data_IF_365391987303
#
_entry.id   IF_365391987303
#
_cell.length_a   1.000
_cell.length_b   1.000
_cell.length_c   1.000
_cell.angle_alpha   90.00
_cell.angle_beta   90.00
_cell.angle_gamma   90.00
#
_symmetry.space_group_name_H-M   'P 1'
#
loop_
_entity.id
_entity.type
_entity.pdbx_description
1 polymer ?
#
# COMPACT_ATOMS: atom_id res chain seq x y z
N UNK A 1 22.43 11.99 6.59
CA UNK A 1 21.83 11.18 7.19
C UNK A 1 21.11 10.24 6.89
N UNK A 2 20.73 9.16 7.35
CA UNK A 2 20.10 7.76 7.06
C UNK A 2 18.57 8.16 6.16
N UNK A 3 17.96 7.87 5.57
CA UNK A 3 16.41 7.45 4.96
C UNK A 3 16.10 7.03 6.11
N UNK A 4 15.01 8.02 6.78
CA UNK A 4 13.98 7.39 7.45
C UNK A 4 12.50 7.02 7.46
N UNK A 5 12.38 5.88 7.81
CA UNK A 5 10.79 5.18 7.72
C UNK A 5 10.03 5.36 8.64
N UNK A 6 8.78 6.39 8.57
CA UNK A 6 7.68 6.33 9.96
C UNK A 6 6.44 5.39 9.71
N UNK A 7 6.58 4.10 10.51
CA UNK A 7 5.74 3.33 9.23
C UNK A 7 4.82 2.22 10.05
N UNK A 8 3.93 1.34 10.08
CA UNK A 8 3.57 0.36 10.57
C UNK A 8 3.01 -0.94 9.88
N UNK A 9 2.82 -2.01 10.23
CA UNK A 9 2.66 -3.30 9.34
C UNK A 9 1.60 -2.98 8.67
N UNK A 10 1.59 -2.32 7.47
CA UNK A 10 -0.13 -2.13 6.76
C UNK A 10 0.10 -2.30 5.46
N UNK A 11 -0.88 -2.25 4.39
CA UNK A 11 -0.19 -2.02 3.02
C UNK A 11 0.20 -0.47 2.63
N UNK A 12 -0.19 0.61 3.30
CA UNK A 12 0.56 2.00 3.07
C UNK A 12 1.89 1.53 3.21
N UNK A 13 2.02 1.07 4.60
CA UNK A 13 3.57 0.79 4.68
C UNK A 13 4.64 0.27 3.77
N UNK A 14 3.56 -0.87 3.61
CA UNK A 14 4.44 -1.87 3.01
C UNK A 14 4.83 -1.34 1.33
N UNK A 15 4.05 -0.49 1.17
CA UNK A 15 4.41 0.19 -0.69
C UNK A 15 5.65 0.79 -0.56
N UNK A 16 6.08 1.56 0.98
CA UNK A 16 7.35 2.12 0.86
C UNK A 16 8.56 1.29 0.89
N UNK A 17 8.38 0.61 2.34
CA UNK A 17 9.60 -0.83 3.00
C UNK A 17 9.66 -1.56 1.19
N UNK A 18 8.73 -1.87 0.74
CA UNK A 18 9.33 -2.35 -0.48
C UNK A 18 9.93 -1.78 -1.79
N UNK A 19 9.40 -0.39 -1.93
CA UNK A 19 10.05 0.65 -2.96
C UNK A 19 11.79 0.81 -2.52
N UNK A 20 11.87 1.14 -1.13
CA UNK A 20 13.27 0.83 -0.55
C UNK A 20 14.11 -0.07 -0.90
N UNK A 21 13.50 -1.67 -0.07
CA UNK A 21 14.16 -2.73 -0.57
C UNK A 21 14.36 -2.92 -1.91
N UNK A 22 13.41 -3.10 -3.24
CA UNK A 22 13.87 -2.42 -4.57
C UNK A 22 14.78 -1.64 -5.40
N UNK A 23 14.65 -0.94 -4.74
CA UNK A 23 16.18 0.38 -4.90
C UNK A 23 16.57 0.00 -4.38
N UNK A 24 17.05 -0.76 -3.47
CA UNK A 24 18.60 -0.73 -2.46
C UNK A 24 18.83 0.38 -1.58
N UNK A 25 17.94 1.00 -1.29
CA UNK A 25 18.67 2.16 -0.54
C UNK A 25 18.64 1.76 0.87
N UNK A 26 19.86 2.19 1.47
CA UNK A 26 19.42 1.84 3.23
C UNK A 26 18.27 3.06 3.77
N UNK A 27 17.85 2.76 4.82
CA UNK A 27 16.76 3.15 5.85
C UNK A 27 16.82 2.60 7.40
N UNK A 28 16.78 3.33 8.15
CA UNK A 28 16.05 3.02 9.60
C UNK A 28 14.36 3.10 9.54
N UNK A 29 13.70 2.02 10.27
CA UNK A 29 12.69 2.27 10.70
C UNK A 29 12.28 3.16 11.68
N UNK A 30 11.16 3.59 11.91
CA UNK A 30 10.51 3.75 13.67
C UNK A 30 9.19 3.51 13.04
N UNK A 31 8.60 2.33 14.10
CA UNK A 31 7.36 1.89 13.91
C UNK A 31 6.18 3.21 14.74
N UNK A 32 5.12 3.27 14.15
CA UNK A 32 4.27 4.14 14.85
C UNK A 32 3.28 3.28 15.72
N UNK A 33 3.23 3.14 16.60
CA UNK A 33 2.53 2.77 17.64
C UNK A 33 0.76 3.32 17.58
N UNK A 34 -0.16 2.52 17.15
CA UNK A 34 -1.24 3.25 16.76
C UNK A 34 -2.38 2.59 18.15
N UNK A 35 -1.62 1.82 18.92
CA UNK A 35 -2.31 1.93 20.31
C UNK A 35 -2.15 2.78 21.70
N UNK A 36 -0.97 3.79 21.53
CA UNK A 36 -0.57 5.28 22.26
C UNK A 36 -0.84 6.00 21.11
N UNK A 37 -1.73 5.57 19.99
CA UNK A 37 -2.40 7.17 19.31
C UNK A 37 -0.90 8.12 18.93
N UNK A 38 0.25 7.44 18.27
CA UNK A 38 1.71 7.56 18.48
C UNK A 38 1.35 8.83 16.99
N UNK A 39 0.26 8.67 16.75
CA UNK A 39 0.47 9.19 15.13
C UNK A 39 -0.03 10.16 15.07
N UNK A 40 -0.87 10.94 16.30
CA UNK A 40 -1.68 12.09 16.72
C UNK A 40 -0.89 12.78 17.71
N UNK A 41 0.73 12.49 17.90
CA UNK A 41 1.65 13.08 18.51
C UNK A 41 2.04 14.69 17.93
N UNK A 42 2.09 15.93 18.76
CA UNK A 42 3.09 16.84 18.15
C UNK A 42 3.97 16.82 17.27
N UNK A 43 4.79 15.76 17.83
CA UNK A 43 6.06 15.52 17.26
C UNK A 43 5.94 14.79 15.58
N UNK A 44 4.83 14.26 15.52
CA UNK A 44 4.54 13.48 14.30
C UNK A 44 3.76 14.18 13.36
N UNK A 45 2.90 14.93 13.89
CA UNK A 45 1.84 15.82 13.20
C UNK A 45 2.88 16.85 12.65
N UNK A 46 3.62 17.03 13.64
CA UNK A 46 4.90 17.91 12.35
C UNK A 46 5.40 17.53 11.39
N UNK A 47 6.12 16.17 11.41
CA UNK A 47 5.96 16.04 10.43
C UNK A 47 4.95 15.31 9.29
N UNK A 48 4.04 14.68 9.58
CA UNK A 48 2.85 14.21 8.68
C UNK A 48 1.72 15.11 9.60
N UNK A 49 0.92 16.04 9.15
CA UNK A 49 -0.27 16.70 9.18
C UNK A 49 -1.73 16.14 9.38
N UNK A 50 -1.12 14.71 8.42
CA UNK A 50 -2.50 14.10 8.47
C UNK A 50 -2.60 13.55 9.41
N UNK A 51 -1.41 13.22 10.49
CA UNK A 51 -1.25 12.39 11.28
C UNK A 51 -1.92 11.00 10.63
N UNK A 52 -1.17 9.99 9.56
CA UNK A 52 -1.26 8.66 9.41
C UNK A 52 -0.05 8.53 8.68
N UNK A 53 0.45 7.22 8.12
CA UNK A 53 1.73 6.20 8.23
C UNK A 53 1.43 6.19 6.49
N UNK A 54 2.52 5.80 5.79
CA UNK A 54 3.60 6.49 5.90
C UNK A 54 3.91 7.94 5.68
N UNK A 55 5.10 7.83 6.71
CA UNK A 55 6.22 9.32 6.32
C UNK A 55 7.71 9.00 6.28
N UNK A 56 8.21 9.56 5.35
CA UNK A 56 9.88 9.69 5.06
C UNK A 56 10.13 10.81 4.85
N UNK A 57 11.53 10.66 5.84
CA UNK A 57 12.36 11.77 6.28
C UNK A 57 13.85 11.45 5.43
N UNK A 58 13.75 12.00 4.35
CA UNK A 58 14.95 11.56 3.40
C UNK A 58 16.83 11.83 4.04
N UNK A 59 17.45 11.59 3.45
CA UNK A 59 18.93 12.10 3.81
C UNK A 59 19.00 13.54 3.89
N UNK A 60 18.84 14.15 3.36
CA UNK A 60 19.39 15.87 3.74
C UNK A 60 17.75 16.54 4.58
N UNK A 61 17.34 15.80 5.22
CA UNK A 61 16.09 16.03 6.11
C UNK A 61 14.76 16.86 5.11
N UNK A 62 14.70 16.95 3.70
CA UNK A 62 13.32 16.69 3.51
C UNK A 62 12.11 15.39 4.03
N UNK A 63 11.35 15.87 4.76
CA UNK A 63 10.03 15.47 5.11
C UNK A 63 9.02 15.10 3.73
N UNK A 64 8.33 13.99 3.84
CA UNK A 64 7.56 13.67 2.60
C UNK A 64 6.34 12.97 3.19
N UNK A 65 5.00 13.03 3.20
CA UNK A 65 3.49 12.33 3.28
C UNK A 65 2.96 11.43 2.52
N UNK A 66 2.02 10.92 2.09
CA UNK A 66 1.24 9.98 1.12
C UNK A 66 2.14 9.41 0.32
N UNK A 67 1.97 8.04 0.12
CA UNK A 67 2.81 7.36 -0.41
C UNK A 67 2.87 6.83 -2.35
N UNK A 68 2.23 8.00 -2.31
CA UNK A 68 2.13 8.10 -3.63
C UNK A 68 3.27 9.14 -4.02
N UNK A 69 2.61 9.77 -3.14
CA UNK A 69 4.36 11.17 -3.56
C UNK A 69 5.71 10.59 -3.41
N UNK A 70 5.77 10.13 -1.89
CA UNK A 70 6.74 9.04 -1.75
C UNK A 70 7.77 7.98 -3.02
N UNK A 71 6.46 7.73 -3.30
CA UNK A 71 7.24 6.26 -4.12
C UNK A 71 7.77 7.14 -5.73
N UNK A 72 6.88 8.51 -5.81
CA UNK A 72 7.43 9.15 -7.48
C UNK A 72 8.84 9.62 -6.62
N UNK A 73 9.04 9.99 -5.49
CA UNK A 73 10.11 11.09 -5.05
C UNK A 73 10.95 9.80 -5.05
N UNK A 74 11.37 8.46 -4.48
CA UNK A 74 11.98 7.38 -4.74
C UNK A 74 12.38 7.24 -5.88
N UNK A 75 11.26 7.05 -6.58
CA UNK A 75 11.58 6.56 -8.02
C UNK A 75 12.83 7.77 -8.93
N UNK A 76 12.63 9.19 -8.57
CA UNK A 76 12.93 10.23 -9.07
C UNK A 76 14.46 10.35 -8.33
N UNK A 77 14.66 9.96 -7.50
CA UNK A 77 15.96 10.13 -6.95
C UNK A 77 16.80 9.34 -7.34
N UNK A 78 16.44 7.42 -7.25
CA UNK A 78 16.96 6.45 -8.16
C UNK A 78 17.00 6.48 -9.56
N UNK A 79 16.24 7.14 -10.18
CA UNK A 79 15.99 6.97 -11.66
C UNK A 79 15.70 5.51 -11.96
N UNK A 80 14.84 4.82 -11.04
CA UNK A 80 14.52 3.19 -10.97
C UNK A 80 12.81 3.24 -11.00
N UNK A 81 12.42 2.28 -12.15
CA UNK A 81 10.58 2.00 -11.46
C UNK A 81 10.13 2.92 -12.04
N UNK A 82 10.15 4.30 -13.06
CA UNK A 82 9.54 5.14 -12.81
C UNK A 82 9.94 5.98 -14.46
N UNK A 83 9.39 5.49 -15.81
CA UNK A 83 9.97 6.06 -17.12
C UNK A 83 10.13 7.10 -17.16
N UNK A 84 11.59 7.58 -17.73
CA UNK A 84 11.70 9.43 -18.09
C UNK A 84 10.25 10.04 -19.22
N UNK A 85 10.48 8.95 -20.54
CA UNK A 85 9.61 9.50 -21.09
C UNK A 85 8.30 10.19 -21.04
N UNK A 86 7.89 10.70 -21.23
CA UNK A 86 6.38 11.42 -21.33
C UNK A 86 5.11 10.67 -21.21
N UNK A 87 5.22 9.36 -22.06
CA UNK A 87 4.03 8.27 -22.13
C UNK A 87 4.33 6.99 -21.03
N UNK A 88 5.70 6.75 -20.96
CA UNK A 88 6.15 5.78 -20.11
C UNK A 88 5.51 6.20 -18.61
N UNK A 89 5.98 7.21 -18.43
CA UNK A 89 5.84 8.12 -16.46
C UNK A 89 4.42 8.31 -16.78
N UNK A 90 3.65 9.21 -17.72
CA UNK A 90 2.16 8.97 -17.33
C UNK A 90 1.46 8.13 -17.44
N UNK A 91 1.47 6.59 -17.50
CA UNK A 91 1.35 5.42 -18.07
C UNK A 91 1.24 5.05 -16.23
N UNK A 92 2.23 4.83 -15.92
CA UNK A 92 3.14 4.06 -14.71
C UNK A 92 2.33 5.43 -13.34
N UNK A 93 2.18 6.48 -13.72
CA UNK A 93 1.06 7.60 -12.80
C UNK A 93 0.16 7.53 -12.79
N UNK A 94 -0.76 7.12 -13.79
CA UNK A 94 -2.10 6.77 -14.15
C UNK A 94 -2.48 5.28 -13.47
N UNK A 95 -1.62 4.43 -13.27
CA UNK A 95 -2.06 3.24 -12.30
C UNK A 95 -1.56 3.70 -11.02
N UNK A 96 -0.55 4.59 -11.00
CA UNK A 96 -0.52 4.83 -9.08
C UNK A 96 -1.69 5.59 -8.82
N UNK A 97 -1.98 6.56 -9.54
CA UNK A 97 -3.24 7.43 -8.94
C UNK A 97 -4.73 6.78 -8.80
N UNK A 98 -4.45 5.19 -9.92
CA UNK A 98 -5.89 4.55 -9.89
C UNK A 98 -5.55 3.48 -8.76
N UNK A 99 -4.49 2.93 -8.05
CA UNK A 99 -4.29 3.11 -6.53
C UNK A 99 -4.97 3.99 -5.77
N UNK A 100 -4.48 4.73 -5.76
CA UNK A 100 -4.56 6.40 -4.49
C UNK A 100 -6.02 6.52 -4.22
N UNK A 101 -6.43 6.60 -6.17
CA UNK A 101 -8.17 7.14 -5.94
C UNK A 101 -9.04 5.89 -6.17
N UNK A 102 -8.39 4.78 -6.15
CA UNK A 102 -9.70 3.60 -5.65
C UNK A 102 -9.63 2.18 -5.15
N UNK A 103 -8.49 1.58 -5.18
CA UNK A 103 -7.92 0.12 -4.98
C UNK A 103 -7.72 0.30 -3.43
N UNK A 104 -6.84 1.59 -3.00
CA UNK A 104 -6.96 1.60 -1.62
C UNK A 104 -7.92 1.89 -0.85
N UNK A 105 -8.63 3.27 -1.50
CA UNK A 105 -9.79 3.74 -0.47
C UNK A 105 -10.85 2.57 -0.32
N UNK A 106 -11.34 1.92 -1.74
CA UNK A 106 -12.37 1.20 -2.06
C UNK A 106 -12.35 0.22 -0.72
N UNK A 107 -10.98 -0.73 -1.18
CA UNK A 107 -10.53 -1.89 -0.03
C UNK A 107 -10.96 -1.43 1.30
N UNK A 108 -10.29 -0.14 1.80
CA UNK A 108 -9.96 0.06 3.05
C UNK A 108 -11.71 0.53 3.94
N UNK A 109 -12.33 0.97 2.76
CA UNK A 109 -13.88 1.05 2.97
C UNK A 109 -14.46 -0.56 3.19
N UNK A 110 -14.16 -1.35 2.39
CA UNK A 110 -14.70 -2.61 2.90
C UNK A 110 -14.22 -2.93 3.79
N UNK A 111 -12.99 -3.23 4.30
CA UNK A 111 -11.72 -3.54 5.27
C UNK A 111 -13.26 -3.00 6.60
N UNK A 112 -13.05 -1.37 6.91
CA UNK A 112 -14.07 -1.31 7.60
C UNK A 112 -15.31 -1.40 8.16
N UNK A 113 -16.14 -1.62 7.37
CA UNK A 113 -17.69 -1.50 7.03
C UNK A 113 -17.67 -3.29 7.70
N UNK A 114 -16.44 -4.59 6.95
CA UNK A 114 -16.61 -5.56 7.08
C UNK A 114 -16.19 -6.21 8.50
N UNK A 115 -15.21 -5.31 8.82
CA UNK A 115 -14.29 -6.22 9.57
C UNK A 115 -14.55 -5.15 11.18
N UNK A 116 -14.14 -4.00 10.95
CA UNK A 116 -13.81 -3.01 11.98
C UNK A 116 -15.07 -2.05 12.28
N UNK A 117 -16.07 -1.88 11.81
CA UNK A 117 -17.62 -0.84 12.60
C UNK A 117 -18.31 -1.85 13.22
N UNK A 118 -18.85 -1.61 14.31
CA UNK A 118 -19.32 -2.16 15.35
C UNK A 118 -20.49 -2.99 15.18
N UNK A 119 -21.17 -1.79 14.14
CA UNK A 119 -22.47 -2.62 13.64
C UNK A 119 -22.48 -3.27 12.04
N UNK A 120 -23.12 -4.41 12.07
CA UNK A 120 -22.98 -4.70 10.29
C UNK A 120 -24.17 -3.98 9.78
N UNK A 121 -24.12 -3.37 8.56
CA UNK A 121 -24.67 -2.51 7.71
C UNK A 121 -24.65 -3.29 6.12
N UNK A 122 -25.02 -4.53 5.94
CA UNK A 122 -24.96 -5.38 4.92
C UNK A 122 -25.20 -4.53 3.65
N UNK A 123 -26.32 -3.78 2.92
CA UNK A 123 -25.78 -2.73 1.98
C UNK A 123 -24.34 -1.93 1.85
N UNK A 124 -23.86 -1.56 3.14
CA UNK A 124 -23.05 -1.06 2.74
C UNK A 124 -21.56 -1.33 2.26
N UNK A 125 -21.33 -2.99 3.06
CA UNK A 125 -20.52 -3.77 2.93
C UNK A 125 -20.60 -4.45 1.24
N UNK A 126 -21.84 -4.62 0.89
CA UNK A 126 -22.24 -5.34 -0.42
C UNK A 126 -21.84 -4.11 -1.29
N UNK A 127 -21.86 -2.94 -1.22
CA UNK A 127 -21.77 -1.65 -2.12
C UNK A 127 -19.89 -1.41 -2.47
N UNK A 128 -19.28 -1.60 -1.34
CA UNK A 128 -17.65 -1.31 -1.38
C UNK A 128 -16.97 -2.99 -1.47
N UNK A 129 -17.47 -4.40 -1.97
CA UNK A 129 -17.26 -5.17 -2.09
C UNK A 129 -17.73 -5.08 -3.47
N UNK A 130 -18.92 -4.90 -4.29
CA UNK A 130 -18.79 -4.88 -5.81
C UNK A 130 -17.92 -4.03 -6.22
N UNK A 131 -17.93 -2.63 -5.78
CA UNK A 131 -16.91 -1.91 -6.27
C UNK A 131 -15.32 -1.85 -6.36
N UNK A 132 -14.81 -2.45 -4.87
CA UNK A 132 -13.91 -3.77 -5.02
C UNK A 132 -13.67 -4.67 -6.29
N UNK A 133 -14.57 -5.64 -6.33
CA UNK A 133 -14.61 -6.70 -7.79
C UNK A 133 -14.93 -5.93 -8.78
N UNK A 134 -15.10 -4.78 -9.11
CA UNK A 134 -15.20 -4.17 -10.60
C UNK A 134 -13.84 -3.57 -10.88
N UNK A 135 -12.88 -3.16 -9.51
CA UNK A 135 -11.78 -2.35 -9.44
C UNK A 135 -10.44 -3.85 -10.22
N UNK A 136 -11.19 -5.20 -9.53
CA UNK A 136 -10.27 -5.98 -9.83
C UNK A 136 -10.66 -6.41 -11.46
N UNK A 137 -11.55 -6.36 -11.65
CA UNK A 137 -11.86 -6.78 -13.25
C UNK A 137 -11.39 -5.82 -13.97
N UNK A 138 -10.94 -4.34 -13.79
CA UNK A 138 -10.07 -3.90 -14.68
C UNK A 138 -8.66 -3.99 -14.46
N UNK A 139 -8.32 -4.09 -13.44
CA UNK A 139 -6.84 -4.79 -13.60
C UNK A 139 -6.49 -6.14 -14.16
N UNK A 140 -7.50 -6.96 -14.15
CA UNK A 140 -7.31 -8.18 -14.27
C UNK A 140 -7.38 -8.00 -16.28
N UNK A 141 -8.28 -7.17 -16.59
CA UNK A 141 -7.99 -6.97 -18.32
C UNK A 141 -7.11 -6.34 -18.47
N UNK A 142 -6.31 -5.42 -17.59
CA UNK A 142 -5.09 -4.79 -18.28
C UNK A 142 -3.92 -6.03 -17.79
N UNK A 143 -3.93 -6.86 -16.94
CA UNK A 143 -2.96 -7.81 -16.70
C UNK A 143 -3.29 -8.70 -17.68
N UNK A 144 -4.05 -8.99 -18.37
CA UNK A 144 -4.41 -10.39 -19.58
C UNK A 144 -3.18 -9.85 -20.71
N UNK A 145 -2.94 -9.16 -21.10
CA UNK A 145 -1.69 -8.18 -22.19
C UNK A 145 -0.60 -8.16 -21.35
N UNK A 146 -0.60 -8.31 -20.51
CA UNK A 146 0.92 -7.37 -19.35
C UNK A 146 1.21 -8.13 -18.40
N UNK A 147 2.53 -8.31 -18.07
CA UNK A 147 3.36 -8.72 -17.50
C UNK A 147 3.12 -8.04 -15.74
N UNK A 148 2.95 -6.87 -16.15
CA UNK A 148 2.97 -5.30 -14.53
C UNK A 148 2.05 -4.77 -15.39
N UNK A 149 1.64 -3.76 -14.09
CA UNK A 149 0.40 -3.26 -14.44
C UNK A 149 0.62 -2.39 -15.53
N UNK A 150 2.03 -1.09 -15.50
CA UNK A 150 2.12 0.14 -16.62
C UNK A 150 2.80 -1.15 -17.69
N UNK A 151 2.85 -2.34 -17.83
CA UNK A 151 3.84 -3.09 -19.19
C UNK A 151 5.44 -3.43 -18.45
N UNK A 152 5.66 -2.84 -17.42
CA UNK A 152 7.43 -2.90 -16.64
C UNK A 152 6.87 -2.86 -15.92
N UNK A 153 7.65 -3.43 -14.59
CA UNK A 153 7.82 -3.51 -13.36
C UNK A 153 7.86 -1.72 -12.91
N UNK A 154 6.84 -1.61 -12.18
CA UNK A 154 7.02 -0.04 -11.62
C UNK A 154 6.78 0.08 -9.89
N UNK A 155 6.73 1.39 -9.67
CA UNK A 155 6.27 2.22 -8.53
C UNK A 155 4.91 1.74 -8.77
N UNK A 156 3.71 1.75 -9.87
CA UNK A 156 2.55 1.49 -9.60
C UNK A 156 1.95 0.06 -8.73
N UNK A 157 2.92 -1.01 -9.86
CA UNK A 157 2.88 -2.34 -9.05
C UNK A 157 3.59 -2.32 -7.59
N UNK A 158 4.21 -1.83 -7.30
CA UNK A 158 4.44 -1.42 -6.08
C UNK A 158 3.53 -0.75 -4.81
N UNK A 159 2.80 -0.25 -5.20
CA UNK A 159 1.98 0.63 -4.27
C UNK A 159 0.51 -0.60 -4.55
N UNK A 160 0.38 -1.08 -5.99
CA UNK A 160 -1.18 -1.69 -6.05
C UNK A 160 -1.05 -3.10 -5.02
N UNK A 161 0.26 -3.48 -5.02
CA UNK A 161 0.20 -5.11 -4.50
C UNK A 161 0.05 -5.57 -3.33
N UNK A 162 0.46 -4.64 -2.14
CA UNK A 162 -0.07 -4.46 -0.78
C UNK A 162 -1.49 -4.62 -0.70
N UNK A 163 -2.25 -4.02 -1.08
CA UNK A 163 -3.45 -3.76 -1.48
C UNK A 163 -4.23 -5.05 -1.60
N UNK A 164 -3.98 -4.89 -3.18
CA UNK A 164 -5.17 -6.07 -3.63
C UNK A 164 -4.14 -7.87 -2.75
N UNK A 165 -2.74 -8.07 -2.41
CA UNK A 165 -3.10 -9.47 -1.82
C UNK A 165 -3.18 -9.56 -0.56
N UNK A 166 -3.97 -8.75 0.22
CA UNK A 166 -5.38 -8.53 1.09
C UNK A 166 -6.54 -8.96 0.56
N UNK A 167 -6.97 -9.19 -0.66
CA UNK A 167 -8.13 -9.08 -1.02
C UNK A 167 -9.02 -9.76 -0.55
N UNK A 168 -8.74 -11.25 0.86
CA UNK A 168 -9.77 -12.08 1.40
C UNK A 168 -9.83 -10.97 2.75
N UNK A 169 -9.17 -10.11 2.83
CA UNK A 169 -9.81 -9.22 3.62
C UNK A 169 -10.68 -8.19 4.02
N UNK A 170 -10.96 -7.94 2.63
CA UNK A 170 -12.13 -7.00 1.92
C UNK A 170 -13.57 -8.27 1.77
N UNK A 171 -13.21 -9.50 1.83
CA UNK A 171 -13.89 -9.99 1.60
C UNK A 171 -14.61 -10.40 0.13
N UNK A 172 -13.66 -10.15 -0.73
CA UNK A 172 -13.71 -10.50 -2.22
C UNK A 172 -12.82 -11.37 -2.32
N UNK A 173 -13.12 -12.49 -3.27
CA UNK A 173 -11.99 -13.37 -4.10
C UNK A 173 -11.77 -12.80 -5.44
N UNK A 174 -10.57 -13.74 -5.95
CA UNK A 174 -10.06 -13.40 -6.93
C UNK A 174 -10.00 -14.83 -8.04
N UNK A 175 -10.70 -15.80 -7.70
CA UNK A 175 -10.79 -17.04 -8.59
C UNK A 175 -11.54 -16.51 -10.25
N UNK A 176 -11.97 -15.32 -10.48
CA UNK A 176 -12.86 -14.88 -11.50
C UNK A 176 -11.41 -14.09 -12.32
N UNK A 177 -10.41 -13.75 -11.49
CA UNK A 177 -9.69 -13.06 -12.11
C UNK A 177 -7.78 -13.75 -12.51
N UNK A 178 -7.63 -14.46 -13.51
CA UNK A 178 -6.35 -15.57 -13.42
C UNK A 178 -5.47 -14.48 -13.58
N UNK A 179 -5.52 -13.64 -14.33
CA UNK A 179 -4.37 -12.40 -14.82
C UNK A 179 -4.02 -11.56 -13.48
N UNK A 180 -4.99 -11.34 -13.18
CA UNK A 180 -4.77 -10.61 -11.23
C UNK A 180 -3.99 -11.76 -10.64
N UNK A 181 -3.60 -12.58 -10.10
CA UNK A 181 -3.99 -14.15 -9.64
C UNK A 181 -2.29 -14.01 -10.11
N UNK A 182 -2.08 -14.01 -11.22
CA UNK A 182 -0.62 -14.38 -11.94
C UNK A 182 0.14 -13.68 -11.50
N UNK A 183 0.13 -12.22 -11.49
CA UNK A 183 0.20 -11.04 -11.18
C UNK A 183 0.53 -11.04 -9.92
N UNK A 184 -0.41 -11.14 -8.79
CA UNK A 184 0.19 -11.30 -7.48
C UNK A 184 0.73 -12.18 -7.15
N UNK A 185 0.63 -13.75 -7.77
CA UNK A 185 2.05 -14.80 -7.12
C UNK A 185 3.33 -14.20 -8.08
N UNK A 186 3.14 -13.38 -9.15
CA UNK A 186 4.92 -12.91 -9.86
C UNK A 186 5.32 -11.90 -9.06
N UNK A 187 4.61 -10.72 -8.83
CA UNK A 187 5.23 -9.56 -7.92
C UNK A 187 5.50 -10.19 -6.55
N UNK A 188 4.34 -11.13 -5.81
CA UNK A 188 4.78 -11.48 -4.53
C UNK A 188 6.03 -12.67 -4.36
N UNK A 189 6.51 -13.04 -5.17
CA UNK A 189 7.95 -13.78 -5.19
C UNK A 189 8.94 -13.19 -5.41
N UNK A 190 8.80 -11.67 -5.69
CA UNK A 190 10.49 -11.29 -5.54
C UNK A 190 11.03 -11.05 -4.38
N UNK A 191 12.12 -11.07 -4.22
CA UNK A 191 12.90 -11.17 -2.84
C UNK A 191 12.59 -9.87 -2.36
N UNK A 192 12.84 -8.68 -3.00
CA UNK A 192 12.72 -7.41 -2.05
C UNK A 192 11.01 -6.98 -1.79
N UNK A 193 9.91 -7.91 -2.43
CA UNK A 193 8.87 -7.62 -1.78
C UNK A 193 8.25 -8.04 -0.32
N UNK A 194 8.78 -9.31 -0.93
CA UNK A 194 9.03 -10.43 0.50
C UNK A 194 9.95 -9.67 1.48
N UNK A 195 10.72 -8.74 1.54
CA UNK A 195 11.93 -8.36 3.04
C UNK A 195 10.88 -7.23 2.55
N UNK A 196 10.23 -6.14 2.11
CA UNK A 196 9.66 -5.27 2.33
C UNK A 196 8.81 -5.36 3.06
N UNK A 197 7.68 -6.31 3.17
CA UNK A 197 6.64 -7.21 3.65
C UNK A 197 7.03 -7.11 4.82
N UNK A 198 8.44 -7.91 5.34
CA UNK A 198 8.90 -7.80 6.95
C UNK A 198 9.11 -7.02 7.40
N UNK A 199 8.83 -5.84 6.90
CA UNK A 199 8.82 -4.05 7.38
C UNK A 199 7.93 -3.92 8.18
N UNK A 200 8.05 -3.63 9.47
CA UNK A 200 8.48 -3.19 10.60
C UNK A 200 8.86 -4.54 11.56
N UNK A 201 8.27 -5.56 11.40
CA UNK A 201 8.34 -6.76 11.99
C UNK A 201 7.44 -7.72 10.51
N UNK A 202 8.54 -8.70 11.09
CA UNK A 202 8.37 -10.38 10.26
C UNK A 202 6.81 -10.89 10.29
N UNK A 203 6.53 -11.61 9.39
CA UNK A 203 5.29 -11.35 9.41
C UNK A 203 4.59 -12.60 10.29
N UNK A 204 3.97 -12.35 10.91
CA UNK A 204 2.94 -13.47 11.22
C UNK A 204 1.24 -13.03 11.45
N UNK A 205 0.84 -14.03 10.21
CA UNK A 205 -0.95 -13.05 9.97
C UNK A 205 -1.27 -13.15 10.85
N UNK A 206 -1.33 -14.10 11.69
CA UNK A 206 -2.19 -14.17 13.03
C UNK A 206 -2.13 -13.42 14.12
N UNK A 207 -0.93 -12.84 14.03
CA UNK A 207 -0.66 -11.72 15.15
C UNK A 207 -1.29 -10.36 14.30
N UNK A 208 -1.05 -10.21 13.52
CA UNK A 208 -1.32 -9.54 12.56
C UNK A 208 -2.99 -8.71 12.48
N UNK A 209 -4.03 -9.87 11.99
CA UNK A 209 -5.16 -10.39 12.15
C UNK A 209 -5.64 -9.77 13.99
N UNK A 210 -4.78 -9.98 15.15
CA UNK A 210 -5.82 -9.84 16.43
C UNK A 210 -5.12 -8.22 16.71
N UNK A 211 -3.77 -8.00 16.09
CA UNK A 211 -3.13 -6.40 15.97
C UNK A 211 -3.93 -5.43 15.53
N UNK A 212 -4.72 -5.65 14.06
CA UNK A 212 -5.47 -4.65 13.41
C UNK A 212 -6.75 -4.84 13.85
N UNK A 213 -7.65 -6.40 14.88
CA UNK A 213 -9.23 -5.90 15.43
C UNK A 213 -9.00 -5.44 16.95
N UNK A 214 -7.65 -5.30 17.39
CA UNK A 214 -7.25 -4.68 18.55
C UNK A 214 -7.23 -2.71 18.13
N UNK A 215 -6.67 -2.56 17.09
CA UNK A 215 -6.66 -1.46 16.81
C UNK A 215 -8.11 -0.50 16.24
N UNK A 216 -8.75 -1.56 15.24
CA UNK A 216 -9.73 -1.01 15.13
C UNK A 216 -10.92 0.23 15.47
N UNK A 217 -11.26 0.01 16.54
CA UNK A 217 -11.85 1.04 17.15
C UNK A 217 -10.98 2.33 17.13
N UNK A 218 -9.84 2.88 17.73
CA UNK A 218 -8.97 3.52 17.92
C UNK A 218 -8.39 3.85 15.86
N UNK A 219 -8.81 3.30 14.51
CA UNK A 219 -8.31 3.71 13.42
C UNK A 219 -9.69 4.55 13.08
N UNK A 220 -10.70 4.44 13.96
CA UNK A 220 -11.91 5.05 13.45
C UNK A 220 -12.08 6.49 14.00
N UNK A 221 -11.52 6.56 14.87
CA UNK A 221 -11.60 7.88 15.18
C UNK A 221 -10.48 8.46 15.08
#
# INVERSE_FOLDING_TARGET
MAIKLYTAATPNGWKISIALEEMGLPYEVHVIDFASQEQKADWYIKLNPNGRIPTLVDEDGFTLFESGAILIHLAEKTGKFLPRDVHGRSRVIQWLMFQMSGIGPMMGQANVFLRYFPEKIPPVIERYQREVTRLFGILDRQLASHEYIAGEYSIADMALWPWVSGYEWSGVGIDEFPSLERWLAGVGARPAVQAGRDVPIKRDRAAEIEQAMKAAPKMLA
#
